data_IF_195871913197
#
_entry.id   IF_195871913197
#
_cell.length_a   1.000
_cell.length_b   1.000
_cell.length_c   1.000
_cell.angle_alpha   90.00
_cell.angle_beta   90.00
_cell.angle_gamma   90.00
#
_symmetry.space_group_name_H-M   'P 1'
#
loop_
_entity.id
_entity.type
_entity.pdbx_description
1 polymer ?
#
# COMPACT_ATOMS: atom_id res chain seq x y z
N UNK A 1 57.45 21.41 -35.87
CA UNK A 1 58.51 20.29 -36.57
C UNK A 1 57.65 19.30 -36.69
N UNK A 2 57.26 18.87 -37.96
CA UNK A 2 57.86 17.74 -38.91
C UNK A 2 57.80 16.64 -38.13
N UNK A 3 57.49 15.28 -38.40
CA UNK A 3 56.85 14.58 -39.93
C UNK A 3 56.59 13.57 -39.99
N UNK A 4 55.23 12.56 -39.99
CA UNK A 4 54.92 12.14 -41.08
C UNK A 4 55.80 10.47 -41.75
N UNK A 5 54.78 10.13 -41.87
CA UNK A 5 54.67 8.95 -43.18
C UNK A 5 54.52 7.54 -42.93
N UNK A 6 53.35 6.95 -43.64
CA UNK A 6 53.17 6.36 -44.39
C UNK A 6 54.03 5.14 -44.80
N UNK A 7 53.53 3.67 -45.37
CA UNK A 7 52.36 3.21 -45.87
C UNK A 7 52.82 2.13 -46.48
N UNK A 8 51.16 1.47 -47.18
CA UNK A 8 50.95 0.44 -47.90
C UNK A 8 51.42 -1.31 -47.81
N UNK A 9 50.06 -1.86 -47.50
CA UNK A 9 49.26 -2.19 -49.04
C UNK A 9 50.28 -3.14 -49.54
N UNK A 10 49.69 -4.74 -49.47
CA UNK A 10 49.27 -5.47 -50.92
C UNK A 10 48.01 -6.78 -50.59
N UNK A 11 47.72 -6.50 -51.73
CA UNK A 11 46.45 -7.37 -52.10
C UNK A 11 46.82 -9.12 -52.17
N UNK A 12 45.90 -9.76 -52.01
CA UNK A 12 46.09 -11.48 -52.23
C UNK A 12 45.03 -12.38 -52.41
N UNK A 13 44.90 -12.59 -53.54
CA UNK A 13 43.25 -12.70 -54.47
C UNK A 13 42.88 -14.21 -54.83
N UNK A 14 42.16 -14.87 -54.36
CA UNK A 14 41.79 -16.00 -54.86
C UNK A 14 41.78 -17.38 -53.88
N UNK A 15 41.03 -18.18 -54.00
CA UNK A 15 39.84 -19.04 -55.12
C UNK A 15 38.48 -19.39 -54.47
N UNK A 16 37.53 -20.06 -54.93
CA UNK A 16 36.23 -20.34 -54.83
C UNK A 16 36.04 -21.28 -55.07
N UNK A 17 35.43 -22.95 -53.82
CA UNK A 17 34.96 -24.01 -54.43
C UNK A 17 33.67 -24.54 -53.73
N UNK A 18 32.57 -24.14 -54.75
CA UNK A 18 31.36 -24.60 -54.57
C UNK A 18 31.26 -26.34 -54.40
N UNK A 19 30.61 -26.58 -53.80
CA UNK A 19 29.52 -28.07 -53.65
C UNK A 19 28.31 -28.43 -52.62
N UNK A 20 27.53 -27.80 -52.99
CA UNK A 20 26.05 -28.65 -53.25
C UNK A 20 25.63 -29.58 -51.85
N UNK A 21 24.31 -29.14 -51.78
CA UNK A 21 23.06 -29.87 -51.50
C UNK A 21 23.31 -31.23 -51.02
N UNK A 22 22.64 -31.21 -49.25
CA UNK A 22 21.54 -31.87 -49.53
C UNK A 22 20.77 -31.65 -48.15
N UNK A 23 19.37 -31.54 -48.80
CA UNK A 23 18.08 -31.23 -48.26
C UNK A 23 17.98 -32.87 -47.29
N UNK A 24 18.07 -32.88 -46.19
CA UNK A 24 17.14 -33.32 -45.49
C UNK A 24 16.11 -32.23 -44.27
N UNK A 25 14.53 -32.60 -44.77
CA UNK A 25 13.68 -32.12 -44.13
C UNK A 25 13.08 -32.85 -42.60
N UNK A 26 13.94 -32.36 -41.69
CA UNK A 26 13.46 -32.65 -40.30
C UNK A 26 12.63 -31.51 -40.14
N UNK A 27 10.92 -32.30 -39.64
CA UNK A 27 10.18 -32.22 -38.98
C UNK A 27 10.57 -31.54 -37.97
N UNK A 28 10.75 -30.09 -37.56
CA UNK A 28 10.92 -29.59 -36.36
C UNK A 28 9.19 -29.26 -35.82
N UNK A 29 8.95 -30.38 -35.09
CA UNK A 29 7.94 -30.92 -33.72
C UNK A 29 8.15 -30.05 -32.98
N UNK A 30 8.11 -28.97 -32.85
CA UNK A 30 7.74 -28.05 -31.63
C UNK A 30 7.82 -27.95 -30.39
N UNK A 31 8.23 -29.15 -30.11
CA UNK A 31 8.56 -29.20 -28.44
C UNK A 31 8.46 -27.73 -28.24
N UNK A 32 7.83 -27.36 -27.38
CA UNK A 32 7.12 -26.16 -26.52
C UNK A 32 8.53 -26.61 -25.51
N UNK A 33 9.16 -26.47 -24.88
CA UNK A 33 10.03 -26.51 -23.96
C UNK A 33 10.11 -25.71 -22.89
N UNK A 34 8.74 -25.72 -22.08
CA UNK A 34 8.36 -25.52 -20.71
C UNK A 34 9.87 -24.78 -20.05
N UNK A 35 10.39 -24.42 -20.46
CA UNK A 35 12.01 -23.86 -20.00
C UNK A 35 10.95 -22.97 -18.40
N UNK A 36 11.68 -23.12 -17.49
CA UNK A 36 11.45 -21.86 -16.39
C UNK A 36 11.90 -20.93 -16.29
N UNK A 37 11.45 -19.90 -15.97
CA UNK A 37 12.06 -18.34 -16.65
C UNK A 37 13.03 -17.95 -15.22
N UNK A 38 13.90 -17.73 -14.88
CA UNK A 38 14.68 -17.80 -13.98
C UNK A 38 14.76 -16.25 -13.46
N UNK A 39 15.01 -15.53 -12.23
CA UNK A 39 14.71 -14.98 -11.63
C UNK A 39 15.81 -14.28 -10.69
N UNK A 40 16.95 -13.44 -10.94
CA UNK A 40 17.99 -13.88 -9.89
C UNK A 40 17.79 -13.31 -8.77
N UNK A 41 17.04 -12.31 -8.59
CA UNK A 41 16.02 -11.55 -7.63
C UNK A 41 15.23 -10.35 -7.78
N UNK A 42 13.60 -11.08 -6.96
CA UNK A 42 12.46 -10.30 -7.17
C UNK A 42 12.64 -9.16 -5.84
N UNK A 43 12.51 -7.74 -6.23
CA UNK A 43 12.20 -7.19 -4.93
C UNK A 43 11.09 -7.07 -4.81
N UNK A 44 10.69 -7.20 -3.07
CA UNK A 44 9.34 -6.57 -2.76
C UNK A 44 9.16 -5.57 -1.89
N UNK A 45 8.76 -4.22 -2.42
CA UNK A 45 8.57 -3.11 -1.41
C UNK A 45 7.43 -3.18 -0.78
N UNK A 46 7.21 -2.83 0.64
CA UNK A 46 6.04 -2.76 1.45
C UNK A 46 5.96 -1.16 2.19
N UNK A 47 4.70 -0.39 2.13
CA UNK A 47 4.56 0.97 2.88
C UNK A 47 4.56 0.77 4.14
N UNK A 48 5.17 1.62 5.07
CA UNK A 48 5.57 1.52 6.62
C UNK A 48 3.90 1.96 7.42
N UNK A 49 3.10 1.39 6.73
CA UNK A 49 1.46 1.48 7.55
C UNK A 49 1.50 0.68 8.96
N UNK A 50 2.35 -0.23 9.54
CA UNK A 50 2.48 -0.41 10.96
C UNK A 50 3.97 0.13 11.14
N UNK A 51 4.65 -0.55 12.74
CA UNK A 51 5.71 -0.54 12.72
C UNK A 51 6.78 -1.26 11.47
N UNK A 52 7.74 -0.53 11.17
CA UNK A 52 8.87 -1.57 10.03
C UNK A 52 9.08 -2.80 10.87
N UNK A 53 9.57 -2.73 11.58
CA UNK A 53 9.98 -4.13 12.36
C UNK A 53 9.14 -5.04 12.28
N UNK A 54 8.17 -4.88 13.04
CA UNK A 54 6.63 -5.59 12.87
C UNK A 54 6.62 -6.31 11.02
N UNK A 55 6.44 -5.35 10.66
CA UNK A 55 6.34 -5.54 9.06
C UNK A 55 7.62 -6.79 8.58
N UNK A 56 8.87 -6.44 8.89
CA UNK A 56 9.77 -7.26 7.77
C UNK A 56 9.69 -8.90 8.82
N UNK A 57 9.76 -8.68 10.39
CA UNK A 57 9.12 -10.06 10.99
C UNK A 57 7.87 -10.74 10.27
N UNK A 58 6.87 -10.20 10.18
CA UNK A 58 5.46 -11.03 9.85
C UNK A 58 5.79 -11.40 8.08
N UNK A 59 6.44 -10.48 7.29
CA UNK A 59 6.48 -10.77 5.85
C UNK A 59 8.13 -11.62 5.57
N UNK A 60 8.55 -12.21 6.66
CA UNK A 60 10.02 -12.98 6.16
C UNK A 60 9.54 -14.60 5.95
N UNK A 61 8.21 -14.99 6.19
CA UNK A 61 8.20 -16.40 5.52
C UNK A 61 7.88 -15.85 3.95
N UNK A 62 7.13 -15.29 3.91
CA UNK A 62 6.68 -14.42 2.34
C UNK A 62 7.73 -14.92 1.18
N UNK A 63 9.27 -14.33 1.64
CA UNK A 63 10.17 -15.24 0.79
C UNK A 63 9.85 -16.39 0.28
N UNK A 64 10.32 -17.51 0.80
CA UNK A 64 10.02 -18.58 0.77
C UNK A 64 8.71 -19.20 0.09
N UNK A 65 7.82 -18.87 1.08
CA UNK A 65 6.48 -19.00 0.33
C UNK A 65 6.09 -18.61 -1.81
N UNK A 66 6.53 -17.39 -1.80
CA UNK A 66 6.93 -16.45 -3.09
C UNK A 66 7.46 -17.70 -4.01
N UNK A 67 8.93 -17.94 -3.61
CA UNK A 67 9.32 -18.65 -4.36
C UNK A 67 8.96 -20.03 -4.59
N UNK A 68 8.31 -21.17 -4.02
CA UNK A 68 7.39 -21.94 -3.88
C UNK A 68 5.91 -21.57 -4.83
N UNK A 69 5.68 -20.92 -4.89
CA UNK A 69 4.16 -20.45 -5.56
C UNK A 69 4.31 -20.25 -6.49
N UNK A 70 5.31 -19.65 -6.96
CA UNK A 70 6.07 -19.10 -8.34
C UNK A 70 6.88 -19.89 -9.38
N UNK A 71 7.68 -21.03 -8.60
CA UNK A 71 7.55 -22.27 -8.95
C UNK A 71 6.67 -23.06 -9.93
N UNK A 72 5.78 -23.19 -9.07
CA UNK A 72 4.15 -23.74 -9.73
C UNK A 72 3.61 -23.22 -10.87
N UNK A 73 4.16 -21.47 -10.82
CA UNK A 73 3.63 -20.96 -12.33
C UNK A 73 4.50 -20.56 -13.56
N UNK A 74 5.73 -21.41 -13.12
CA UNK A 74 7.13 -21.32 -14.40
C UNK A 74 8.38 -20.83 -14.15
N UNK A 75 8.65 -20.12 -12.77
CA UNK A 75 9.51 -19.56 -12.64
C UNK A 75 10.65 -20.20 -11.60
N UNK A 76 11.94 -19.77 -11.45
CA UNK A 76 12.56 -20.12 -10.85
C UNK A 76 13.36 -18.41 -10.01
N UNK A 77 12.96 -18.62 -8.87
CA UNK A 77 13.27 -17.33 -8.21
C UNK A 77 14.54 -17.77 -6.95
N UNK A 78 15.56 -17.28 -7.62
CA UNK A 78 16.76 -17.70 -6.52
C UNK A 78 16.93 -16.59 -5.24
N UNK A 79 16.50 -15.66 -4.96
CA UNK A 79 16.43 -14.55 -4.09
C UNK A 79 15.18 -13.98 -3.54
N UNK A 80 14.74 -13.71 -2.71
CA UNK A 80 13.48 -12.35 -2.66
C UNK A 80 13.97 -10.97 -1.68
N UNK A 81 14.22 -10.46 -1.99
CA UNK A 81 14.93 -9.23 -0.98
C UNK A 81 12.62 -8.68 -0.47
N UNK A 82 13.04 -8.02 0.58
CA UNK A 82 11.88 -7.46 1.24
C UNK A 82 12.35 -6.73 1.77
N UNK A 83 12.15 -5.28 1.26
CA UNK A 83 12.06 -4.01 1.78
C UNK A 83 10.89 -2.90 2.28
N UNK A 84 10.80 -2.53 3.72
CA UNK A 84 9.95 -1.53 3.69
C UNK A 84 10.54 -0.15 3.61
N UNK A 85 9.81 0.74 2.92
CA UNK A 85 9.87 1.66 2.62
C UNK A 85 10.15 2.95 3.99
N UNK A 86 10.38 4.25 4.01
CA UNK A 86 10.75 5.38 5.09
C UNK A 86 9.34 5.80 4.68
N UNK A 87 8.80 6.17 3.70
CA UNK A 87 7.19 6.40 3.40
C UNK A 87 6.81 6.07 2.17
N UNK A 88 5.66 6.54 2.20
CA UNK A 88 4.21 5.82 1.19
C UNK A 88 5.36 6.43 0.27
N UNK A 89 5.28 7.48 0.20
CA UNK A 89 6.06 7.90 -1.36
C UNK A 89 6.90 7.29 -1.83
N UNK A 90 8.23 6.75 -0.71
CA UNK A 90 9.29 6.11 -1.48
C UNK A 90 9.13 5.05 -1.85
N UNK A 91 8.04 4.25 -1.29
CA UNK A 91 7.96 3.20 -1.88
C UNK A 91 6.69 2.90 -3.73
N UNK A 92 6.45 4.37 -3.48
CA UNK A 92 5.94 4.55 -4.95
C UNK A 92 6.85 5.09 -6.05
N UNK A 93 7.69 6.08 -5.24
CA UNK A 93 9.27 6.43 -6.51
C UNK A 93 9.98 4.89 -6.53
N UNK A 94 10.19 4.02 -5.87
CA UNK A 94 10.96 2.68 -5.78
C UNK A 94 10.14 1.48 -7.23
N UNK A 95 8.65 2.04 -6.80
CA UNK A 95 7.92 1.58 -8.36
C UNK A 95 8.30 1.92 -9.62
N UNK A 96 8.27 3.24 -9.50
CA UNK A 96 8.12 4.15 -10.48
C UNK A 96 9.82 3.78 -11.35
N UNK A 97 10.86 3.82 -10.52
CA UNK A 97 12.10 3.90 -11.03
C UNK A 97 12.69 2.71 -10.99
N UNK A 98 12.06 1.25 -11.14
CA UNK A 98 12.34 -0.57 -11.15
C UNK A 98 12.72 -0.34 -10.16
N UNK A 99 13.66 0.08 -8.72
CA UNK A 99 13.85 -0.34 -7.76
C UNK A 99 13.45 -1.33 -6.99
N UNK A 100 12.05 -1.48 -6.86
CA UNK A 100 11.22 -2.34 -6.53
C UNK A 100 10.75 -2.81 -7.48
N UNK A 101 10.34 -4.49 -7.81
CA UNK A 101 9.63 -5.29 -8.70
C UNK A 101 7.64 -5.10 -8.28
N UNK A 102 7.66 -5.25 -7.09
CA UNK A 102 6.17 -5.40 -6.49
C UNK A 102 6.44 -4.55 -5.40
N UNK A 103 5.16 -3.75 -5.34
CA UNK A 103 4.71 -2.87 -3.94
C UNK A 103 3.48 -3.18 -3.35
N UNK A 104 3.57 -3.84 -2.33
CA UNK A 104 1.77 -3.61 -1.49
C UNK A 104 1.97 -2.11 -1.76
N UNK A 105 1.02 -1.36 -1.53
CA UNK A 105 0.80 0.06 -1.32
C UNK A 105 -0.67 0.64 -1.58
N UNK A 106 -0.89 1.41 -0.38
CA UNK A 106 -2.37 1.70 -0.49
C UNK A 106 -2.98 2.43 -2.16
N UNK A 107 -4.60 2.31 -2.47
CA UNK A 107 -4.60 3.12 -3.84
C UNK A 107 -4.51 4.20 -3.72
N UNK A 108 -3.98 5.72 -2.84
CA UNK A 108 -3.68 6.36 -2.95
C UNK A 108 -2.41 6.89 -3.54
N UNK A 109 -1.64 5.88 -3.10
CA UNK A 109 -0.31 5.82 -3.26
C UNK A 109 -0.38 5.27 -5.01
N UNK A 110 -0.64 4.09 -5.45
CA UNK A 110 -0.77 3.63 -6.57
C UNK A 110 -1.53 4.96 -7.58
N UNK A 111 -2.30 5.33 -7.50
CA UNK A 111 -2.67 6.41 -8.60
C UNK A 111 -2.13 7.71 -8.58
N UNK A 112 -1.26 7.85 -7.39
CA UNK A 112 0.09 9.23 -8.07
C UNK A 112 1.26 8.58 -9.18
N UNK A 113 1.37 7.02 -9.13
CA UNK A 113 2.49 6.66 -10.25
C UNK A 113 1.96 5.80 -10.98
N UNK A 114 0.80 6.00 -11.38
CA UNK A 114 -0.22 4.77 -12.46
C UNK A 114 -0.13 4.98 -13.40
N UNK A 115 0.94 6.33 -13.92
CA UNK A 115 1.60 6.06 -15.21
C UNK A 115 2.94 4.86 -15.44
N UNK A 116 3.44 4.99 -14.15
CA UNK A 116 4.76 4.07 -13.91
C UNK A 116 4.43 2.83 -13.76
N UNK A 117 4.01 2.50 -13.14
CA UNK A 117 2.69 1.14 -12.03
C UNK A 117 1.92 0.52 -12.71
N UNK A 118 1.83 -0.70 -12.55
CA UNK A 118 0.41 -1.31 -12.76
C UNK A 118 -0.11 -1.72 -11.44
N UNK A 119 -1.90 -1.82 -11.22
CA UNK A 119 -2.18 -3.15 -10.67
C UNK A 119 -2.14 -3.90 -10.77
N UNK A 120 -2.06 -4.93 -9.96
CA UNK A 120 -2.40 -6.69 -10.34
C UNK A 120 -3.84 -7.19 -9.54
N UNK A 121 -3.50 -6.51 -8.50
CA UNK A 121 -4.24 -7.37 -7.48
C UNK A 121 -4.90 -5.95 -5.90
N UNK A 122 -6.10 -6.42 -5.99
CA UNK A 122 -7.03 -5.55 -4.64
C UNK A 122 -6.88 -6.44 -3.78
N UNK A 123 -6.47 -6.29 -2.72
CA UNK A 123 -6.64 -7.00 -1.25
C UNK A 123 -8.21 -6.97 -0.84
N UNK A 124 -8.48 -8.63 -0.33
CA UNK A 124 -9.99 -8.09 0.49
C UNK A 124 -9.33 -8.54 1.81
N UNK A 125 -10.67 -7.81 3.02
CA UNK A 125 -10.70 -8.02 4.33
C UNK A 125 -11.85 -8.37 4.82
N UNK A 126 -11.56 -8.84 6.32
CA UNK A 126 -12.78 -9.30 6.82
C UNK A 126 -13.68 -7.92 7.10
N UNK A 127 -15.11 -7.39 6.63
CA UNK A 127 -15.67 -6.44 6.85
C UNK A 127 -15.77 -6.04 8.39
N UNK A 128 -16.10 -5.47 8.60
CA UNK A 128 -16.55 -5.18 10.20
C UNK A 128 -18.01 -4.85 10.27
N UNK A 129 -18.57 -5.40 11.78
CA UNK A 129 -19.97 -5.25 11.93
C UNK A 129 -20.59 -3.55 12.43
N UNK A 130 -19.51 -2.75 12.11
CA UNK A 130 -19.68 -1.39 12.98
C UNK A 130 -19.11 -0.98 11.44
N UNK A 131 -19.75 -0.66 10.86
CA UNK A 131 -19.96 -0.24 9.46
C UNK A 131 -20.68 1.24 9.18
N UNK A 132 -21.21 1.86 10.16
CA UNK A 132 -22.10 3.12 10.18
C UNK A 132 -21.25 4.62 9.30
N UNK A 133 -22.08 5.29 8.76
CA UNK A 133 -20.80 6.71 8.52
C UNK A 133 -21.55 7.69 9.72
N UNK A 134 -22.09 7.72 10.92
CA UNK A 134 -22.56 7.75 11.70
C UNK A 134 -21.23 7.76 12.76
N UNK A 135 -20.67 8.79 13.41
CA UNK A 135 -19.48 8.37 14.33
C UNK A 135 -20.15 7.91 15.20
N UNK A 136 -21.33 8.52 16.28
CA UNK A 136 -21.81 8.04 16.99
C UNK A 136 -21.82 6.35 17.48
N UNK A 137 -21.99 6.01 16.18
CA UNK A 137 -22.37 3.79 15.96
C UNK A 137 -21.28 3.73 16.56
N UNK A 138 -19.86 4.04 16.66
CA UNK A 138 -17.95 3.62 16.53
C UNK A 138 -18.01 3.97 18.23
N UNK A 139 -18.84 4.33 18.65
CA UNK A 139 -18.77 5.03 20.59
C UNK A 139 -19.13 4.23 21.27
N UNK A 140 -19.12 3.16 21.38
CA UNK A 140 -20.33 2.35 22.62
C UNK A 140 -19.11 1.84 23.58
N UNK A 141 -17.80 2.12 23.45
CA UNK A 141 -16.88 1.54 24.78
C UNK A 141 -16.24 -0.01 24.08
N UNK A 142 -16.87 -0.33 22.82
CA UNK A 142 -16.69 -1.91 22.59
C UNK A 142 -15.85 -2.27 21.11
N UNK A 143 -15.59 -3.10 21.16
CA UNK A 143 -14.82 -3.48 20.18
C UNK A 143 -15.55 -3.80 18.98
N UNK A 144 -14.75 -3.37 17.67
CA UNK A 144 -15.21 -3.47 16.73
C UNK A 144 -15.01 -5.02 15.81
N UNK A 145 -16.23 -5.73 16.19
CA UNK A 145 -15.88 -7.59 15.51
C UNK A 145 -15.93 -7.50 14.11
N UNK A 146 -15.01 -8.07 13.42
CA UNK A 146 -14.76 -8.63 12.43
C UNK A 146 -16.18 -9.67 11.76
N UNK A 147 -16.65 -9.34 10.59
CA UNK A 147 -17.17 -9.96 9.75
C UNK A 147 -16.79 -11.25 9.03
N UNK A 148 -17.28 -12.60 9.07
CA UNK A 148 -17.34 -13.42 7.71
C UNK A 148 -17.15 -12.69 5.94
N UNK A 149 -17.89 -11.20 6.46
CA UNK A 149 -17.66 -11.35 4.81
C UNK A 149 -16.57 -10.50 4.19
N UNK A 150 -15.80 -11.36 3.14
CA UNK A 150 -14.40 -10.45 2.49
C UNK A 150 -15.22 -9.35 1.72
N UNK A 151 -14.85 -8.36 1.93
CA UNK A 151 -14.91 -6.99 1.37
C UNK A 151 -13.76 -6.46 0.85
N UNK A 152 -14.21 -5.22 -0.53
CA UNK A 152 -12.46 -4.81 -1.17
C UNK A 152 -12.77 -3.01 -0.55
N UNK A 153 -13.13 -2.40 0.45
CA UNK A 153 -13.58 -1.47 0.63
C UNK A 153 -13.45 -1.28 2.11
N UNK A 154 -12.93 -0.13 3.27
CA UNK A 154 -12.84 0.14 4.19
C UNK A 154 -13.79 1.58 4.29
N UNK A 155 -13.71 1.83 5.77
CA UNK A 155 -14.06 3.27 5.92
C UNK A 155 -12.64 4.12 6.84
N UNK A 156 -12.25 5.28 6.79
CA UNK A 156 -11.23 5.96 7.21
C UNK A 156 -11.90 6.25 8.87
N UNK A 157 -11.23 6.74 9.48
CA UNK A 157 -11.78 7.15 10.73
C UNK A 157 -11.01 8.46 11.18
N UNK A 158 -11.52 9.12 11.75
CA UNK A 158 -11.12 10.50 12.47
C UNK A 158 -11.26 10.10 13.94
N UNK A 159 -10.51 9.87 14.92
CA UNK A 159 -10.37 9.35 16.35
C UNK A 159 -9.59 10.39 17.00
N UNK A 160 -10.85 10.56 17.84
CA UNK A 160 -10.39 11.66 19.03
C UNK A 160 -9.77 10.88 20.47
N UNK A 161 -8.76 11.29 21.25
CA UNK A 161 -8.05 10.47 22.24
C UNK A 161 -7.93 11.14 23.47
N UNK A 162 -7.22 10.48 24.29
CA UNK A 162 -7.48 10.89 25.96
C UNK A 162 -7.38 12.47 26.43
N UNK A 163 -7.09 13.27 25.46
CA UNK A 163 -6.22 14.60 26.18
C UNK A 163 -7.92 15.35 26.04
N UNK A 164 -7.75 16.28 27.16
CA UNK A 164 -9.42 17.06 27.31
C UNK A 164 -9.97 17.72 26.37
N UNK A 165 -9.21 18.13 25.39
CA UNK A 165 -9.60 18.98 24.10
C UNK A 165 -10.00 17.57 23.51
N UNK A 166 -9.28 16.19 23.08
CA UNK A 166 -9.94 15.41 22.51
C UNK A 166 -11.35 14.51 23.20
N UNK A 167 -11.62 14.47 24.09
CA UNK A 167 -12.54 14.33 25.25
C UNK A 167 -14.04 15.26 24.69
N UNK A 168 -13.25 16.80 24.77
CA UNK A 168 -14.57 17.95 24.51
C UNK A 168 -15.14 17.44 22.88
N UNK A 169 -14.56 17.49 21.84
CA UNK A 169 -15.23 16.80 21.32
C UNK A 169 -15.89 16.02 20.26
N UNK A 170 -15.09 14.57 21.45
CA UNK A 170 -15.96 13.76 21.43
C UNK A 170 -17.01 13.67 22.43
N UNK A 171 -17.38 14.25 22.90
CA UNK A 171 -18.58 14.72 23.86
C UNK A 171 -19.18 15.26 23.18
N UNK A 172 -19.11 16.41 22.26
CA UNK A 172 -20.36 16.85 21.39
C UNK A 172 -20.89 16.01 20.38
N UNK A 173 -19.90 14.93 19.73
CA UNK A 173 -20.40 14.13 18.83
C UNK A 173 -21.23 12.69 19.91
N UNK A 174 -20.80 12.72 20.56
CA UNK A 174 -21.85 11.72 21.61
C UNK A 174 -23.01 11.91 22.06
N UNK A 175 -22.90 13.34 22.13
CA UNK A 175 -24.42 13.83 22.91
C UNK A 175 -25.07 14.42 21.39
N UNK A 176 -24.73 14.06 20.45
CA UNK A 176 -25.59 14.36 19.28
C UNK A 176 -25.43 16.00 18.70
N UNK A 177 -24.37 16.69 19.72
CA UNK A 177 -24.35 18.05 18.91
C UNK A 177 -22.97 18.11 17.59
N UNK A 178 -23.21 18.91 16.88
CA UNK A 178 -22.42 19.27 15.83
C UNK A 178 -20.91 19.76 16.44
N UNK A 179 -19.93 18.89 15.50
CA UNK A 179 -18.70 19.90 16.01
C UNK A 179 -18.67 20.85 14.91
N UNK A 180 -17.84 21.96 15.32
CA UNK A 180 -17.36 23.02 14.59
C UNK A 180 -16.15 22.86 13.82
N UNK A 181 -15.72 23.45 13.05
CA UNK A 181 -14.19 23.83 12.55
C UNK A 181 -13.67 24.28 13.16
N UNK A 182 -14.25 25.23 14.36
CA UNK A 182 -13.11 25.98 15.48
C UNK A 182 -12.80 24.85 16.56
N UNK A 183 -13.78 23.80 16.81
CA UNK A 183 -13.18 22.53 17.65
C UNK A 183 -12.08 21.36 17.11
N UNK A 184 -12.36 21.26 15.84
CA UNK A 184 -11.48 20.81 14.66
C UNK A 184 -9.77 21.54 14.40
N UNK A 185 -9.43 22.66 14.65
CA UNK A 185 -9.02 23.91 14.04
C UNK A 185 -8.26 23.92 15.26
N UNK A 186 -8.30 23.87 16.64
CA UNK A 186 -7.74 24.01 17.66
C UNK A 186 -7.17 22.76 18.39
N UNK A 187 -7.33 21.76 17.73
CA UNK A 187 -6.87 20.45 17.70
C UNK A 187 -5.53 20.22 17.52
N UNK A 188 -4.50 19.38 17.77
CA UNK A 188 -3.18 18.94 17.46
C UNK A 188 -3.63 17.24 16.33
N UNK A 189 -3.68 17.49 15.49
CA UNK A 189 -3.83 16.77 14.41
C UNK A 189 -2.36 15.74 14.04
N UNK A 190 -2.59 14.48 14.17
CA UNK A 190 -2.27 13.56 13.53
C UNK A 190 -2.28 12.79 12.40
N UNK A 191 -1.45 12.81 11.44
CA UNK A 191 -1.49 12.67 10.25
C UNK A 191 -0.49 11.70 9.48
N UNK A 192 -1.16 11.00 8.32
CA UNK A 192 0.80 10.45 7.65
C UNK A 192 0.86 11.38 6.33
N UNK A 193 1.72 10.63 5.37
CA UNK A 193 2.24 11.26 4.32
C UNK A 193 0.45 11.58 3.42
N UNK A 194 1.04 12.79 2.38
CA UNK A 194 -0.61 12.99 1.61
C UNK A 194 -0.88 11.89 0.43
N UNK A 195 0.17 10.65 0.62
CA UNK A 195 -0.35 9.57 -0.72
C UNK A 195 -1.28 8.21 0.63
N UNK A 196 -1.36 8.47 1.50
CA UNK A 196 -1.81 7.63 2.00
C UNK A 196 -3.74 8.06 2.15
N UNK A 197 -3.94 6.92 1.99
CA UNK A 197 -5.61 6.93 1.53
C UNK A 197 -6.43 7.73 2.72
N UNK A 198 -6.10 6.34 3.76
CA UNK A 198 -6.76 6.75 5.15
C UNK A 198 -5.98 7.65 6.17
N UNK A 199 -4.91 7.64 5.82
CA UNK A 199 -3.52 8.70 6.95
C UNK A 199 -4.07 9.87 6.60
N UNK A 200 -4.66 10.44 5.12
CA UNK A 200 -4.41 11.83 4.82
C UNK A 200 -5.60 12.30 3.92
N UNK A 201 -5.91 11.22 2.84
CA UNK A 201 -6.54 11.52 1.45
C UNK A 201 -7.97 12.13 1.81
N UNK A 202 -8.64 10.64 2.44
CA UNK A 202 -10.14 10.79 2.65
C UNK A 202 -10.33 11.80 3.89
N UNK A 203 -9.36 11.51 4.49
CA UNK A 203 -9.70 12.55 6.05
C UNK A 203 -9.74 13.92 5.11
N UNK A 204 -9.14 14.79 4.49
CA UNK A 204 -9.14 16.03 3.61
C UNK A 204 -10.44 15.78 2.67
N UNK A 205 -10.85 15.02 2.52
CA UNK A 205 -12.06 14.51 1.73
C UNK A 205 -13.19 15.26 2.50
N UNK A 206 -13.41 14.26 3.95
CA UNK A 206 -14.39 14.44 4.67
C UNK A 206 -14.29 15.98 5.48
N UNK A 207 -13.22 16.46 5.85
CA UNK A 207 -13.24 17.91 6.17
C UNK A 207 -13.43 18.79 4.85
N UNK A 208 -13.39 18.87 3.85
CA UNK A 208 -13.76 19.37 2.27
C UNK A 208 -15.59 19.19 2.28
N UNK A 209 -15.98 18.25 2.85
CA UNK A 209 -17.42 18.33 2.63
C UNK A 209 -17.82 18.49 3.66
N UNK A 210 -17.20 18.53 5.00
CA UNK A 210 -18.40 19.12 6.08
C UNK A 210 -17.87 20.49 6.34
N UNK A 211 -17.18 21.05 6.07
CA UNK A 211 -16.55 22.62 6.48
C UNK A 211 -15.64 23.12 4.92
N UNK A 212 -15.86 22.52 3.75
CA UNK A 212 -15.24 23.17 2.42
C UNK A 212 -13.67 23.57 3.01
N UNK A 213 -12.94 23.06 4.03
CA UNK A 213 -11.53 23.29 4.61
C UNK A 213 -11.18 21.43 4.55
N UNK A 214 -9.89 21.52 4.19
CA UNK A 214 -8.97 20.56 4.37
C UNK A 214 -7.84 20.54 5.84
N UNK A 215 -6.55 19.66 5.54
CA UNK A 215 -6.29 19.39 6.49
C UNK A 215 -4.85 19.87 6.63
N UNK A 216 -4.54 21.08 5.52
CA UNK A 216 -3.83 22.06 5.64
C UNK A 216 -4.24 23.41 5.77
N UNK A 217 -5.53 23.51 6.10
CA UNK A 217 -6.19 23.99 6.68
C UNK A 217 -5.64 24.75 8.28
N UNK A 218 -5.36 23.09 8.91
CA UNK A 218 -5.78 22.81 10.23
C UNK A 218 -4.35 23.75 10.69
N UNK A 219 -4.20 24.48 12.02
CA UNK A 219 -3.46 24.86 12.82
C UNK A 219 -2.24 24.38 12.95
N UNK A 220 -2.23 23.00 13.44
CA UNK A 220 -1.64 22.15 14.18
C UNK A 220 -1.72 20.76 13.67
N UNK A 221 -0.84 20.86 12.82
CA UNK A 221 -0.60 19.53 12.29
C UNK A 221 1.29 18.58 12.61
N UNK A 222 0.55 17.47 12.73
CA UNK A 222 1.39 16.62 13.19
C UNK A 222 2.37 15.72 12.27
N UNK A 223 2.81 15.66 10.93
CA UNK A 223 2.70 14.41 9.95
C UNK A 223 3.88 12.96 10.83
N UNK A 224 3.56 11.52 11.00
CA UNK A 224 4.22 10.60 11.63
C UNK A 224 4.27 9.61 10.37
N UNK A 225 5.04 8.89 10.33
CA UNK A 225 5.96 8.23 9.32
C UNK A 225 4.94 6.87 9.37
N UNK A 226 4.21 6.19 10.40
CA UNK A 226 3.26 5.12 10.18
C UNK A 226 2.09 5.35 11.05
N UNK A 227 1.41 4.54 11.05
CA UNK A 227 0.22 4.44 12.20
C UNK A 227 0.56 3.63 13.83
N UNK A 228 1.87 3.59 13.77
CA UNK A 228 2.23 3.18 15.00
C UNK A 228 2.69 4.60 16.07
N UNK A 229 3.16 5.44 14.88
CA UNK A 229 3.67 6.16 15.77
C UNK A 229 2.64 7.64 15.94
N UNK A 230 2.02 7.11 15.07
CA UNK A 230 0.45 8.29 15.26
C UNK A 230 -0.01 7.74 16.45
N UNK A 231 -0.62 6.82 16.56
CA UNK A 231 -1.22 5.82 17.69
C UNK A 231 -0.47 6.18 18.98
N UNK A 232 1.46 5.82 19.04
CA UNK A 232 1.51 6.38 20.43
C UNK A 232 1.81 8.00 20.86
N UNK A 233 1.45 8.97 20.04
CA UNK A 233 1.95 10.28 20.36
C UNK A 233 0.22 10.24 20.43
N UNK A 234 -0.69 9.87 20.09
CA UNK A 234 -2.38 10.02 20.43
C UNK A 234 -2.32 9.59 22.14
N UNK A 235 -2.09 8.61 22.46
CA UNK A 235 -1.68 7.59 23.61
C UNK A 235 -0.86 8.55 24.85
N UNK A 236 0.07 8.99 24.23
CA UNK A 236 1.02 10.24 25.41
C UNK A 236 0.27 11.34 25.37
N UNK A 237 -0.77 12.25 24.36
CA UNK A 237 -1.36 13.42 24.08
C UNK A 237 -0.86 14.15 23.69
N UNK A 238 0.30 13.97 22.68
CA UNK A 238 1.05 14.92 21.77
C UNK A 238 0.09 15.37 21.26
N UNK A 239 -0.48 14.69 20.27
CA UNK A 239 -1.77 14.84 19.68
C UNK A 239 -3.70 14.79 20.17
N UNK A 240 -4.07 15.42 19.62
CA UNK A 240 -5.57 15.01 20.44
C UNK A 240 -6.44 14.54 19.45
N UNK A 241 -5.77 14.30 17.91
CA UNK A 241 -6.70 14.14 16.82
C UNK A 241 -5.79 12.60 16.10
N UNK A 242 -6.27 11.74 16.06
CA UNK A 242 -5.89 11.21 14.76
C UNK A 242 -6.56 10.75 13.67
N UNK A 243 -5.79 10.21 12.19
CA UNK A 243 -7.03 9.82 11.26
C UNK A 243 -5.85 8.43 10.87
N UNK A 244 -6.55 7.55 10.56
CA UNK A 244 -6.97 5.85 10.37
C UNK A 244 -7.83 4.84 9.43
N UNK A 245 -7.34 3.60 9.05
CA UNK A 245 -8.51 3.28 8.99
C UNK A 245 -9.05 2.56 10.27
N UNK A 246 -10.38 2.03 10.09
CA UNK A 246 -11.22 1.52 10.51
C UNK A 246 -10.51 0.56 11.37
N UNK A 247 -10.22 -0.34 11.36
CA UNK A 247 -9.91 -1.21 12.28
C UNK A 247 -8.44 -0.88 13.01
N UNK A 248 -8.00 0.46 12.84
CA UNK A 248 -6.69 1.06 13.34
C UNK A 248 -7.06 0.58 14.89
N UNK A 249 -7.85 0.83 15.49
CA UNK A 249 -8.34 0.44 17.04
C UNK A 249 -8.22 -0.89 17.39
N UNK A 250 -8.34 -2.00 16.67
CA UNK A 250 -8.08 -3.05 16.98
C UNK A 250 -6.98 -3.40 16.96
N UNK A 251 -6.69 -3.27 15.87
CA UNK A 251 -5.08 -3.97 15.61
C UNK A 251 -3.59 -2.66 16.82
N UNK A 252 -4.18 -1.90 17.50
CA UNK A 252 -3.49 -1.34 18.48
C UNK A 252 -3.57 -0.85 19.56
N UNK A 253 -4.86 -1.93 20.10
CA UNK A 253 -5.85 -2.43 21.42
C UNK A 253 -4.65 -2.77 22.40
N UNK A 254 -3.97 -3.87 22.01
CA UNK A 254 -3.03 -4.26 23.14
C UNK A 254 -1.74 -3.40 23.29
N UNK A 255 -1.06 -2.97 22.15
CA UNK A 255 -0.33 -1.73 22.17
C UNK A 255 -0.58 -0.92 23.18
N UNK A 256 -1.53 -0.25 23.12
CA UNK A 256 -2.02 0.61 23.78
C UNK A 256 -2.11 0.81 25.53
N UNK A 257 -2.45 -0.33 25.98
CA UNK A 257 -2.14 -0.63 27.77
C UNK A 257 -0.77 -1.13 27.63
N UNK A 258 0.06 -2.21 27.13
CA UNK A 258 1.11 -2.96 27.52
C UNK A 258 2.73 -2.10 26.81
N UNK A 259 2.42 -1.23 25.93
CA UNK A 259 3.47 -0.51 25.27
C UNK A 259 3.60 0.72 25.72
N UNK A 260 1.91 1.50 25.23
CA UNK A 260 2.06 3.29 25.22
C UNK A 260 1.31 3.85 26.74
N UNK A 261 1.33 2.67 27.57
CA UNK A 261 1.33 3.61 29.03
C UNK A 261 -0.14 3.58 29.39
N UNK A 262 -1.42 3.31 28.62
CA UNK A 262 -2.36 3.76 29.25
C UNK A 262 -2.88 2.56 30.24
N UNK A 263 -3.95 2.83 31.13
CA UNK A 263 -4.56 2.12 32.42
C UNK A 263 -5.84 1.35 31.73
N UNK A 264 -6.63 1.87 30.57
CA UNK A 264 -7.63 1.88 30.13
C UNK A 264 -7.92 1.29 28.70
N UNK A 265 -8.33 0.06 28.37
CA UNK A 265 -8.77 0.43 27.09
C UNK A 265 -8.53 1.14 25.96
N UNK A 266 -8.19 1.16 24.74
CA UNK A 266 -8.64 2.30 24.06
C UNK A 266 -9.84 2.64 23.31
N UNK A 267 -10.94 1.68 23.60
CA UNK A 267 -12.21 1.73 23.17
C UNK A 267 -12.63 2.36 24.09
N UNK A 268 -12.09 2.85 25.14
CA UNK A 268 -13.15 3.59 26.38
C UNK A 268 -12.33 5.02 26.22
N UNK A 269 -11.07 5.01 26.16
CA UNK A 269 -9.56 6.02 25.88
C UNK A 269 -10.80 6.95 24.52
N UNK A 270 -10.65 6.37 23.73
CA UNK A 270 -10.45 6.85 22.18
C UNK A 270 -12.34 6.72 21.12
N UNK A 271 -12.47 7.93 20.73
CA UNK A 271 -14.15 8.12 20.00
C UNK A 271 -13.72 8.66 18.35
N UNK A 272 -14.74 8.11 17.65
CA UNK A 272 -14.54 8.11 16.42
C UNK A 272 -15.73 9.59 16.41
N UNK A 273 -14.41 10.26 15.64
CA UNK A 273 -15.84 11.93 15.76
C UNK A 273 -16.13 11.88 14.13
N UNK A 274 -15.24 11.54 13.26
CA UNK A 274 -15.50 11.58 11.79
C UNK A 274 -15.57 10.12 11.29
N UNK A 275 -16.37 10.21 9.86
CA UNK A 275 -16.53 8.58 9.61
C UNK A 275 -16.45 8.95 7.92
N UNK A 276 -15.10 8.85 7.49
CA UNK A 276 -15.02 9.00 5.90
C UNK A 276 -15.94 8.55 4.90
N UNK A 277 -16.10 8.26 3.51
CA UNK A 277 -16.68 8.11 2.56
C UNK A 277 -15.64 6.56 2.66
N UNK A 278 -16.08 5.27 1.58
CA UNK A 278 -15.40 3.63 1.80
C UNK A 278 -14.73 4.42 0.85
N UNK A 279 -13.14 3.94 0.90
CA UNK A 279 -11.67 3.41 0.65
C UNK A 279 -11.53 2.24 -0.20
N UNK A 280 -11.12 2.19 -1.20
CA UNK A 280 -10.93 1.30 -1.97
C UNK A 280 -9.88 0.39 -1.51
N UNK A 281 -9.35 -0.84 -1.40
CA UNK A 281 -8.51 -1.61 -0.09
C UNK A 281 -7.04 -1.36 -1.20
N UNK A 282 -6.38 -1.63 -0.44
CA UNK A 282 -4.58 -1.60 -0.64
C UNK A 282 -4.45 -2.54 -1.89
N UNK A 283 -3.43 -2.47 -2.83
CA UNK A 283 -2.70 -2.80 -3.81
C UNK A 283 -2.12 -3.87 -4.12
N UNK A 284 -2.04 -5.00 -4.52
CA UNK A 284 -0.23 -5.36 -5.20
C UNK A 284 -0.10 -5.05 -6.44
N UNK A 285 0.96 -4.19 -6.70
CA UNK A 285 1.52 -3.17 -8.03
C UNK A 285 2.70 -3.70 -8.41
N UNK A 286 3.29 -3.11 -9.19
CA UNK A 286 3.90 -4.22 -10.44
C UNK A 286 4.83 -2.90 -10.66
N UNK A 287 5.97 -2.41 -11.17
CA UNK A 287 6.67 -1.68 -11.56
C UNK A 287 6.81 -1.82 -13.26
N UNK A 288 6.38 -1.32 -14.32
CA UNK A 288 6.75 -0.75 -15.22
C UNK A 288 8.01 -0.99 -16.03
N UNK A 289 9.02 -0.27 -15.21
CA UNK A 289 10.13 0.07 -15.63
C UNK A 289 11.14 -1.41 -15.12
N UNK A 290 10.79 -2.02 -14.48
CA UNK A 290 11.56 -3.31 -13.96
C UNK A 290 11.61 -4.31 -14.91
N UNK A 291 12.79 -5.06 -15.21
CA UNK A 291 13.55 -5.64 -16.38
C UNK A 291 12.92 -7.24 -16.62
N UNK A 292 12.11 -7.51 -15.06
CA UNK A 292 11.24 -9.10 -14.90
C UNK A 292 10.34 -8.87 -14.98
N UNK A 293 9.43 -7.33 -15.14
CA UNK A 293 7.82 -7.16 -15.12
C UNK A 293 7.49 -7.53 -16.75
N UNK A 294 7.45 -8.36 -17.00
CA UNK A 294 6.31 -8.99 -18.24
C UNK A 294 4.95 -9.30 -18.41
N UNK A 295 4.01 -9.63 -19.39
CA UNK A 295 3.05 -9.84 -18.67
C UNK A 295 2.72 -11.11 -18.27
N UNK A 296 3.61 -12.53 -18.96
CA UNK A 296 3.47 -13.28 -18.05
C UNK A 296 3.75 -13.52 -16.70
N UNK A 297 4.82 -12.69 -16.05
CA UNK A 297 4.96 -12.34 -14.71
C UNK A 297 3.74 -11.60 -14.26
N UNK A 298 3.24 -10.95 -14.55
CA UNK A 298 1.91 -10.11 -13.97
C UNK A 298 0.97 -11.36 -13.88
N UNK A 299 0.82 -12.23 -14.43
CA UNK A 299 -0.07 -13.35 -14.60
C UNK A 299 0.05 -14.27 -13.84
N UNK A 300 1.62 -15.02 -13.40
CA UNK A 300 1.84 -15.66 -12.88
C UNK A 300 2.32 -15.06 -11.06
N UNK A 301 2.63 -13.94 -10.92
CA UNK A 301 2.74 -13.45 -9.67
C UNK A 301 1.30 -13.47 -9.18
N UNK A 302 0.31 -12.60 -9.70
CA UNK A 302 -0.98 -12.25 -9.53
C UNK A 302 -1.74 -13.67 -9.03
N UNK A 303 -1.26 -14.80 -9.71
CA UNK A 303 -1.77 -16.30 -9.07
C UNK A 303 -1.51 -16.77 -8.37
N UNK A 304 -0.54 -16.55 -8.41
CA UNK A 304 0.80 -16.97 -6.62
C UNK A 304 0.50 -16.80 -5.81
N UNK A 305 -0.13 -15.36 -5.47
CA UNK A 305 -0.58 -14.33 -4.41
C UNK A 305 -2.08 -14.85 -4.58
N UNK A 306 -2.71 -15.14 -5.56
CA UNK A 306 -3.96 -15.57 -4.99
C UNK A 306 -4.00 -16.61 -4.08
N UNK A 307 -3.41 -17.59 -4.56
CA UNK A 307 -3.34 -19.18 -3.97
C UNK A 307 -2.56 -19.20 -3.00
N UNK A 308 -1.16 -17.98 -2.75
CA UNK A 308 -0.62 -17.96 -1.00
C UNK A 308 -1.58 -17.50 -0.16
N UNK A 309 -2.54 -16.44 -0.50
CA UNK A 309 -3.53 -16.35 0.51
C UNK A 309 -4.27 -16.98 1.14
N UNK A 310 -4.61 -18.54 -0.12
CA UNK A 310 -5.71 -19.09 0.81
C UNK A 310 -5.01 -20.29 1.25
N UNK A 311 -3.67 -20.07 1.59
CA UNK A 311 -2.95 -21.35 2.49
C UNK A 311 -2.97 -20.64 3.93
N UNK A 312 -2.46 -21.85 4.88
CA UNK A 312 -2.94 -20.73 6.12
C UNK A 312 -1.35 -19.94 6.58
N UNK A 313 -0.21 -20.50 6.07
CA UNK A 313 1.08 -19.36 6.65
C UNK A 313 0.73 -18.64 5.57
N UNK A 314 0.14 -18.08 4.17
CA UNK A 314 0.36 -17.27 3.36
C UNK A 314 -0.98 -16.62 3.99
N UNK A 315 -2.13 -16.94 5.22
CA UNK A 315 -2.61 -15.67 5.73
C UNK A 315 -2.40 -15.43 6.78
N UNK A 316 -1.13 -15.78 7.77
CA UNK A 316 -0.57 -15.59 8.86
C UNK A 316 0.10 -14.26 8.15
N UNK A 317 1.17 -14.51 7.41
CA UNK A 317 1.68 -13.06 6.51
C UNK A 317 1.13 -11.99 6.31
N UNK A 318 0.13 -12.23 5.25
CA UNK A 318 -0.97 -11.45 5.22
C UNK A 318 -1.96 -10.62 5.85
N UNK A 319 -1.83 -10.62 6.83
CA UNK A 319 -2.77 -10.21 7.94
C UNK A 319 -2.13 -9.36 8.43
N UNK A 320 -0.70 -8.56 8.77
CA UNK A 320 -0.13 -7.70 8.54
C UNK A 320 -0.95 -6.41 8.54
N UNK A 321 -1.13 -6.47 7.39
CA UNK A 321 -1.99 -5.17 6.69
C UNK A 321 -3.64 -5.77 6.87
N UNK A 322 -4.11 -6.54 7.51
CA UNK A 322 -5.72 -6.82 7.87
C UNK A 322 -6.04 -7.33 6.75
N UNK A 323 -5.21 -8.28 5.77
CA UNK A 323 -5.74 -8.90 4.43
C UNK A 323 -6.13 -9.68 4.70
N UNK A 324 -6.63 -10.63 4.33
CA UNK A 324 -7.77 -11.63 3.76
C UNK A 324 -7.87 -12.62 3.07
N UNK A 325 -7.51 -11.88 1.97
CA UNK A 325 -7.44 -12.60 0.67
C UNK A 325 -6.94 -11.42 -0.30
N UNK A 326 -6.90 -11.65 -2.32
CA UNK A 326 -6.95 -11.33 -2.93
C UNK A 326 -7.42 -11.18 -3.70
N UNK A 327 -7.80 -10.15 -5.06
CA UNK A 327 -8.84 -10.41 -6.51
C UNK A 327 -7.49 -9.88 -7.36
N UNK A 328 -8.18 -9.74 -8.89
CA UNK A 328 -7.30 -9.27 -9.62
C UNK A 328 -8.33 -8.05 -10.20
N UNK A 329 -7.35 -6.99 -10.03
CA UNK A 329 -7.69 -5.50 -10.12
C UNK A 329 -7.34 -5.06 -11.55
N UNK A 330 -8.33 -4.38 -11.75
CA UNK A 330 -8.49 -2.83 -12.59
C UNK A 330 -7.82 -1.81 -12.28
N UNK A 331 -7.51 -0.76 -13.28
CA UNK A 331 -6.79 0.58 -13.02
C UNK A 331 -8.60 1.08 -12.94
N UNK A 332 -9.07 1.01 -13.27
CA UNK A 332 -10.66 1.63 -13.02
C UNK A 332 -11.46 1.35 -11.64
N UNK A 333 -10.83 0.29 -10.69
CA UNK A 333 -11.58 0.15 -9.69
C UNK A 333 -10.62 1.18 -8.59
N UNK A 334 -9.43 1.64 -9.05
CA UNK A 334 -8.76 2.98 -8.35
C UNK A 334 -9.76 4.61 -8.84
N UNK A 335 -10.76 4.89 -9.76
CA UNK A 335 -11.39 5.99 -10.33
C UNK A 335 -11.63 7.08 -9.12
N UNK A 336 -11.99 6.57 -8.11
CA UNK A 336 -12.52 7.38 -7.21
C UNK A 336 -10.99 7.98 -6.45
N UNK A 337 -9.95 7.40 -6.08
CA UNK A 337 -9.02 7.28 -6.00
C UNK A 337 -8.23 9.03 -6.24
N UNK A 338 -8.43 8.63 -7.99
CA UNK A 338 -7.58 9.70 -8.97
C UNK A 338 -8.53 11.05 -8.70
N UNK A 339 -10.16 10.87 -8.52
CA UNK A 339 -10.54 12.14 -8.17
C UNK A 339 -10.25 12.49 -7.10
N UNK A 340 -10.33 11.94 -5.95
CA UNK A 340 -10.02 12.10 -5.03
C UNK A 340 -8.06 13.41 -4.36
N UNK A 341 -7.53 12.96 -5.54
CA UNK A 341 -6.35 13.54 -5.45
C UNK A 341 -6.20 14.64 -6.48
N UNK A 342 -7.06 14.35 -7.53
CA UNK A 342 -7.28 15.71 -8.26
C UNK A 342 -8.07 16.96 -7.26
N UNK A 343 -8.65 16.07 -6.67
CA UNK A 343 -9.37 17.43 -5.27
C UNK A 343 -8.48 18.17 -4.40
N UNK A 344 -7.42 16.92 -3.92
CA UNK A 344 -6.32 17.51 -3.38
C UNK A 344 -5.37 18.53 -3.95
N UNK A 345 -5.22 17.93 -5.46
CA UNK A 345 -4.39 18.88 -6.62
C UNK A 345 -4.77 20.26 -6.52
N UNK A 346 -6.18 20.74 -6.46
CA UNK A 346 -7.11 21.78 -6.82
C UNK A 346 -6.93 22.75 -5.45
N UNK A 347 -7.55 22.10 -4.36
CA UNK A 347 -6.96 22.94 -2.42
C UNK A 347 -5.59 22.79 -2.83
N UNK A 348 -4.30 22.35 -2.91
CA UNK A 348 -2.99 23.02 -2.80
C UNK A 348 -2.80 24.15 -3.74
N UNK A 349 -3.18 23.88 -4.78
CA UNK A 349 -3.03 25.52 -6.18
C UNK A 349 -3.89 26.97 -5.80
N UNK A 350 -4.98 26.40 -4.78
CA UNK A 350 -5.57 28.12 -4.57
C UNK A 350 -6.67 28.37 -5.56
N UNK A 351 -7.29 26.76 -6.51
CA UNK A 351 -8.24 27.45 -7.46
C UNK A 351 -9.41 26.44 -7.22
#
# INVERSE_FOLDING_TARGET
MKKSFWSKLVLGVSAAALLAACSSQSSDSGSKGNGSKTIDTLKVAFVPSRDPEAIVTATEPLKELLKKQLADEGYTVNNVEINVGTSFDAVGEALASGTADVGFIPGGTYVLFDKEVDVLLTATRSGLEKNSTNPKDWNDGKESKRSNEQVTSYKGLVIAGPTEKGKAIAEKVNSGQDISWDDLNSANWGVLGTSSSSGYIYPTLWLQDKFGKNISDLQNVVQSDSYASSAARLASGQIDIMVGYADLRSDYAKKWTSEYGRSEEIWKETNVVGVTPDIYNDTISVSKSSPIVDDAFKEAFANAMIKLAGTDEGKEVIKIYSHSGYKKANASDYDKEREAQKVLKKLKSGN
#
